data_IF_772234598135
#
_entry.id   IF_772234598135
#
_cell.length_a   1.000
_cell.length_b   1.000
_cell.length_c   1.000
_cell.angle_alpha   90.00
_cell.angle_beta   90.00
_cell.angle_gamma   90.00
#
_symmetry.space_group_name_H-M   'P 1'
#
loop_
_entity.id
_entity.type
_entity.pdbx_description
1 polymer ?
#
# COMPACT_ATOMS: atom_id res chain seq x y z
N UNK A 1 -6.30 -10.68 -11.80
CA UNK A 1 -6.04 -9.67 -11.18
C UNK A 1 -6.78 -9.60 -9.96
N UNK A 2 -6.33 -9.85 -8.62
CA UNK A 2 -6.84 -9.88 -7.50
C UNK A 2 -6.44 -8.86 -5.83
N UNK A 3 -7.57 -8.39 -5.71
CA UNK A 3 -7.21 -7.16 -4.59
C UNK A 3 -7.50 -8.20 -3.22
N UNK A 4 -6.48 -7.70 -2.45
CA UNK A 4 -6.79 -8.29 -0.99
C UNK A 4 -6.40 -7.76 0.08
N UNK A 5 -7.36 -7.28 1.12
CA UNK A 5 -7.37 -6.84 2.16
C UNK A 5 -5.95 -6.50 3.14
N UNK A 6 -6.38 -5.83 4.25
CA UNK A 6 -5.04 -6.18 5.36
C UNK A 6 -4.31 -7.41 5.99
N UNK A 7 -3.34 -7.53 5.66
CA UNK A 7 -2.52 -8.43 6.22
C UNK A 7 -1.55 -8.22 7.73
N UNK A 8 -1.29 -6.91 7.61
CA UNK A 8 -0.77 -7.11 8.90
C UNK A 8 0.66 -8.01 9.21
N UNK A 9 1.24 -7.94 7.93
CA UNK A 9 2.64 -8.51 7.92
C UNK A 9 2.37 -10.32 8.61
N UNK A 10 0.65 -10.87 8.22
CA UNK A 10 0.39 -11.95 8.03
C UNK A 10 0.93 -13.10 6.95
N UNK A 11 2.04 -13.05 6.63
CA UNK A 11 2.99 -13.49 4.89
C UNK A 11 2.77 -14.96 4.60
N UNK A 12 2.45 -15.88 5.87
CA UNK A 12 2.20 -17.22 5.39
C UNK A 12 0.54 -17.01 5.08
N UNK A 13 -0.25 -16.20 5.36
CA UNK A 13 -1.54 -16.35 5.35
C UNK A 13 -1.95 -15.70 3.82
N UNK A 14 -1.05 -14.31 3.64
CA UNK A 14 -0.99 -13.53 2.42
C UNK A 14 -0.18 -15.11 1.05
N UNK A 15 0.61 -15.80 1.97
CA UNK A 15 1.13 -16.36 0.68
C UNK A 15 -0.09 -17.75 -0.01
N UNK A 16 -1.11 -18.17 0.75
CA UNK A 16 -1.41 -19.12 0.07
C UNK A 16 -3.05 -18.58 -0.15
N UNK A 17 -3.16 -16.94 -0.51
CA UNK A 17 -3.63 -16.59 -1.20
C UNK A 17 -3.67 -15.94 -2.81
N UNK A 18 -2.26 -15.80 -2.71
CA UNK A 18 -1.33 -15.70 -3.97
C UNK A 18 -0.83 -16.43 -4.73
N UNK A 19 -0.37 -17.63 -4.25
CA UNK A 19 0.32 -18.76 -4.65
C UNK A 19 0.03 -18.85 -6.09
N UNK A 20 -1.21 -19.37 -6.84
CA UNK A 20 -1.81 -19.96 -8.05
C UNK A 20 -2.39 -18.13 -8.45
N UNK A 21 -2.01 -17.21 -8.31
CA UNK A 21 -2.56 -16.00 -8.81
C UNK A 21 -1.60 -14.89 -9.64
N UNK A 22 -1.79 -15.22 -10.72
CA UNK A 22 -0.74 -14.56 -11.82
C UNK A 22 -1.02 -12.97 -11.24
N UNK A 23 -1.79 -12.54 -10.80
CA UNK A 23 -1.54 -11.07 -10.38
C UNK A 23 -2.02 -10.34 -9.28
N UNK A 24 -1.58 -9.68 -8.37
CA UNK A 24 -2.50 -9.54 -6.95
C UNK A 24 -1.89 -8.01 -6.69
N UNK A 25 -3.15 -7.10 -5.92
CA UNK A 25 -2.71 -5.67 -5.10
C UNK A 25 -3.29 -6.01 -4.22
N UNK A 26 -2.25 -6.00 -3.22
CA UNK A 26 -2.74 -5.54 -1.35
C UNK A 26 -2.98 -4.53 -0.87
N UNK A 27 -4.35 -4.09 -0.57
CA UNK A 27 -4.46 -2.72 -0.59
C UNK A 27 -4.62 -1.94 0.78
N UNK A 28 -3.29 -2.10 1.39
CA UNK A 28 -3.27 -1.11 2.16
C UNK A 28 -2.74 -2.22 3.78
N UNK A 29 -2.08 -1.70 4.51
CA UNK A 29 -1.72 -2.19 6.01
C UNK A 29 -0.96 -4.20 5.47
N UNK A 30 0.09 -4.08 4.69
CA UNK A 30 0.78 -4.90 4.41
C UNK A 30 1.82 -5.23 5.50
N UNK A 31 2.00 -4.28 6.08
CA UNK A 31 2.95 -4.41 7.77
C UNK A 31 4.36 -3.86 7.35
N UNK A 32 4.64 -2.79 6.34
CA UNK A 32 6.34 -1.98 5.95
C UNK A 32 6.04 -1.61 7.22
N UNK A 33 7.50 -1.46 7.34
CA UNK A 33 8.11 -0.87 8.99
C UNK A 33 8.28 -1.40 9.94
N UNK A 34 7.32 -2.77 10.39
CA UNK A 34 7.27 -3.25 11.49
C UNK A 34 8.54 -4.46 10.76
N UNK A 35 9.50 -4.66 11.85
CA UNK A 35 10.36 -5.88 11.88
C UNK A 35 9.90 -7.45 12.08
N UNK A 36 10.09 -7.63 10.72
CA UNK A 36 11.22 -7.85 9.66
C UNK A 36 10.87 -7.51 8.36
N UNK A 37 9.91 -6.57 8.17
CA UNK A 37 9.16 -6.32 6.72
C UNK A 37 10.13 -4.61 6.34
N UNK A 38 11.39 -4.75 6.33
CA UNK A 38 11.83 -4.03 5.27
C UNK A 38 11.31 -3.92 3.98
N UNK A 39 11.70 -2.81 2.88
CA UNK A 39 11.54 -3.00 1.52
C UNK A 39 12.21 -3.38 1.09
N UNK A 40 13.11 -3.94 1.24
CA UNK A 40 14.04 -5.51 0.62
C UNK A 40 13.75 -6.53 0.86
N UNK A 41 13.46 -6.78 2.01
CA UNK A 41 12.63 -8.27 2.16
C UNK A 41 11.25 -8.49 2.12
N UNK A 42 10.18 -7.42 1.91
CA UNK A 42 8.91 -7.64 1.52
C UNK A 42 9.20 -7.54 -0.37
N UNK A 43 9.77 -7.49 -1.05
CA UNK A 43 10.22 -7.34 -2.37
C UNK A 43 10.82 -8.14 -2.52
N UNK A 44 11.74 -9.09 -2.17
CA UNK A 44 12.51 -10.67 -2.25
C UNK A 44 10.99 -11.42 -1.81
N UNK A 45 10.43 -11.26 -1.36
CA UNK A 45 9.21 -12.02 -0.37
C UNK A 45 8.15 -12.06 -1.99
N UNK A 46 7.52 -10.80 -2.11
CA UNK A 46 6.67 -10.69 -3.34
C UNK A 46 7.36 -11.20 -4.45
N UNK A 47 8.55 -11.10 -5.24
CA UNK A 47 9.06 -11.69 -6.48
C UNK A 47 10.06 -13.08 -6.28
N UNK A 48 9.45 -13.73 -4.83
CA UNK A 48 9.46 -15.21 -5.23
C UNK A 48 8.74 -16.13 -5.21
N UNK A 49 7.06 -14.98 -6.25
CA UNK A 49 5.74 -16.38 -6.33
C UNK A 49 6.24 -15.78 -7.78
N UNK A 50 5.28 -16.46 -8.90
CA UNK A 50 5.05 -16.63 -9.92
C UNK A 50 3.98 -15.47 -10.05
N UNK A 51 4.08 -14.61 -11.46
CA UNK A 51 3.30 -13.43 -11.46
C UNK A 51 3.82 -12.25 -11.08
N UNK A 52 3.04 -10.95 -10.57
CA UNK A 52 3.34 -9.90 -10.45
C UNK A 52 2.42 -9.81 -9.30
N UNK A 53 2.95 -9.09 -8.50
CA UNK A 53 2.84 -8.52 -6.72
C UNK A 53 3.08 -7.73 -6.29
N UNK A 54 1.96 -6.54 -5.93
CA UNK A 54 2.60 -5.00 -6.04
C UNK A 54 1.07 -4.75 -4.54
N UNK A 55 1.57 -3.64 -3.96
CA UNK A 55 1.11 -3.26 -2.61
C UNK A 55 0.67 -1.35 -3.25
N UNK A 56 -0.71 -1.32 -2.38
CA UNK A 56 -0.50 0.21 -2.08
C UNK A 56 -0.02 0.45 -0.48
N UNK A 57 0.47 1.84 -0.12
CA UNK A 57 0.34 1.82 1.37
C UNK A 57 -1.36 1.62 2.40
N UNK A 58 -0.93 1.63 3.38
CA UNK A 58 -2.11 1.64 4.62
C UNK A 58 -1.22 2.66 6.04
N UNK A 59 -2.13 2.89 6.13
CA UNK A 59 -2.00 3.70 7.65
C UNK A 59 -0.94 2.94 8.71
N UNK A 60 -1.11 1.56 8.60
CA UNK A 60 0.27 1.32 9.35
C UNK A 60 1.27 1.01 8.94
N UNK A 61 1.77 1.33 7.19
CA UNK A 61 2.69 1.08 6.64
C UNK A 61 3.58 2.25 6.56
N UNK A 62 4.60 2.54 6.60
CA UNK A 62 5.91 3.45 6.74
C UNK A 62 5.78 3.80 5.80
N UNK A 63 5.84 4.80 5.29
CA UNK A 63 5.87 5.48 3.64
C UNK A 63 7.34 5.75 3.28
N UNK A 64 7.94 6.07 4.20
CA UNK A 64 9.58 5.97 3.82
C UNK A 64 10.18 4.42 3.43
N UNK A 65 9.35 3.31 4.02
CA UNK A 65 10.16 1.94 3.83
C UNK A 65 9.26 1.92 2.08
N UNK A 66 8.07 2.22 2.36
CA UNK A 66 7.11 1.78 1.05
C UNK A 66 7.86 2.73 0.20
N UNK A 67 8.51 3.91 -0.09
CA UNK A 67 9.10 4.90 -1.30
C UNK A 67 11.06 3.88 -1.75
N UNK A 68 11.41 2.90 -0.64
CA UNK A 68 12.11 1.95 -1.21
C UNK A 68 11.89 0.72 -1.89
N UNK A 69 11.04 0.37 -2.09
CA UNK A 69 10.08 -0.62 -2.41
C UNK A 69 9.97 -1.04 -3.74
N UNK A 70 10.37 -1.53 -4.28
CA UNK A 70 10.00 -2.07 -6.25
C UNK A 70 8.22 -2.25 -6.11
N UNK A 71 7.70 -2.74 -4.97
CA UNK A 71 6.31 -3.58 -5.20
C UNK A 71 5.83 -2.63 -4.97
N UNK A 72 5.99 -1.40 -4.17
CA UNK A 72 5.06 -0.43 -3.82
C UNK A 72 4.82 0.26 -4.91
N UNK A 73 2.93 0.64 -4.78
CA UNK A 73 1.98 1.23 -5.92
C UNK A 73 1.97 2.85 -5.31
N UNK A 74 3.04 3.81 -5.66
CA UNK A 74 3.18 5.16 -5.38
C UNK A 74 1.53 5.95 -5.53
N UNK A 75 1.27 6.51 -4.31
CA UNK A 75 0.30 7.52 -4.24
C UNK A 75 -0.33 8.26 -5.55
N UNK A 76 -1.94 8.68 -5.63
CA UNK A 76 -1.76 8.94 -7.23
C UNK A 76 -0.91 8.11 -8.62
N UNK A 77 -0.67 7.15 -8.94
CA UNK A 77 -0.32 6.20 -10.20
C UNK A 77 -1.50 5.96 -10.67
N UNK A 78 -1.74 6.09 -11.98
CA UNK A 78 -2.77 5.70 -12.59
C UNK A 78 -1.92 4.34 -13.93
N UNK A 79 -2.65 3.57 -13.68
CA UNK A 79 -2.41 2.16 -15.03
C UNK A 79 -3.79 1.40 -15.51
N UNK A 80 -4.33 1.16 -16.36
CA UNK A 80 -5.40 0.14 -16.68
C UNK A 80 -6.26 1.18 -16.33
N UNK A 81 -6.97 2.52 -16.63
CA UNK A 81 -7.69 3.43 -15.93
C UNK A 81 -8.41 3.07 -14.52
N UNK A 82 -7.36 2.69 -13.84
CA UNK A 82 -7.28 2.74 -12.52
C UNK A 82 -6.25 3.73 -11.48
N UNK A 83 -6.48 4.52 -10.55
CA UNK A 83 -6.07 5.50 -9.91
C UNK A 83 -5.98 4.42 -8.23
N UNK A 84 -4.16 4.42 -8.14
CA UNK A 84 -4.32 3.71 -7.21
C UNK A 84 -3.70 5.18 -5.74
N UNK A 85 -4.39 5.38 -4.41
CA UNK A 85 -4.09 6.52 -3.41
C UNK A 85 -4.58 5.08 -2.00
N UNK A 86 -3.21 5.26 -1.67
CA UNK A 86 -3.06 4.79 -0.33
C UNK A 86 -3.07 5.73 1.14
N UNK A 87 -3.20 5.27 2.26
CA UNK A 87 -2.85 6.00 3.07
C UNK A 87 -4.49 6.14 4.05
N UNK A 88 -4.95 6.09 5.51
CA UNK A 88 -5.64 6.57 6.10
C UNK A 88 -5.35 7.12 7.44
N UNK A 89 -6.52 8.34 7.89
CA UNK A 89 -6.19 8.36 9.32
C UNK A 89 -6.58 7.31 10.01
N UNK A 90 -5.12 6.87 11.22
CA UNK A 90 -5.62 5.88 12.65
C UNK A 90 -6.48 6.73 13.21
N UNK A 91 -7.37 5.66 14.06
CA UNK A 91 -8.52 6.48 14.49
C UNK A 91 -7.50 6.27 16.31
N UNK A 92 -7.17 5.74 16.15
CA UNK A 92 -6.18 5.06 17.94
C UNK A 92 -4.89 5.62 18.03
N UNK A 93 -4.57 6.50 16.70
CA UNK A 93 -3.20 7.39 16.47
C UNK A 93 -3.13 7.83 18.25
N UNK A 94 -3.74 8.20 18.90
CA UNK A 94 -3.50 8.95 20.20
C UNK A 94 -2.96 7.85 21.61
N UNK A 95 -3.16 6.47 21.39
CA UNK A 95 -2.75 5.22 22.11
C UNK A 95 -1.17 4.69 21.37
N UNK A 96 -0.75 5.12 20.23
CA UNK A 96 0.85 4.83 19.37
C UNK A 96 1.25 5.15 19.51
N UNK A 97 2.36 5.11 19.81
CA UNK A 97 3.95 5.85 19.30
C UNK A 97 4.57 6.21 17.71
N UNK A 98 4.61 7.59 17.77
CA UNK A 98 5.24 7.69 16.25
C UNK A 98 6.70 6.98 15.98
N UNK A 99 6.58 7.05 15.02
CA UNK A 99 8.14 6.06 14.49
C UNK A 99 8.41 4.54 15.38
N UNK A 100 7.44 3.95 15.80
CA UNK A 100 7.32 2.42 16.54
C UNK A 100 6.01 1.98 15.40
N UNK A 101 5.21 2.72 15.78
CA UNK A 101 3.03 1.76 15.64
C UNK A 101 2.56 2.76 14.88
N UNK A 102 3.42 4.28 14.60
CA UNK A 102 2.19 5.45 14.38
C UNK A 102 3.60 5.97 13.35
N UNK A 103 2.81 6.72 11.99
CA UNK A 103 3.55 7.41 11.32
C UNK A 103 2.67 8.35 11.18
N UNK A 104 3.53 10.14 11.29
CA UNK A 104 2.90 10.92 11.10
C UNK A 104 2.43 11.54 9.55
N UNK A 105 2.91 10.99 8.51
CA UNK A 105 2.51 10.86 6.96
C UNK A 105 1.77 9.84 6.64
N UNK A 106 1.03 9.31 7.69
CA UNK A 106 -0.17 7.96 7.50
C UNK A 106 -1.66 8.72 6.52
N UNK A 107 -1.36 9.61 7.32
CA UNK A 107 -2.43 10.33 5.71
C UNK A 107 -1.75 11.43 4.28
N UNK A 108 -2.50 11.92 3.72
CA UNK A 108 -2.43 12.94 2.30
C UNK A 108 -2.61 14.21 3.10
N UNK A 109 -1.66 15.07 3.08
CA UNK A 109 -1.89 16.01 3.32
C UNK A 109 -2.82 16.79 2.21
N UNK A 110 -3.35 17.89 3.05
CA UNK A 110 -4.09 18.25 2.13
C UNK A 110 -3.49 19.28 0.51
N UNK A 111 -2.62 19.23 0.26
CA UNK A 111 -1.93 19.68 -0.54
C UNK A 111 -1.94 18.53 -1.48
N UNK A 112 -1.43 17.37 -1.07
CA UNK A 112 -1.21 16.24 -1.94
C UNK A 112 -3.03 15.82 -2.46
N UNK A 113 -4.24 15.47 -1.33
CA UNK A 113 -5.61 15.43 -2.06
C UNK A 113 -5.38 17.04 -2.98
N UNK A 114 -4.99 17.85 -3.26
CA UNK A 114 -5.88 18.50 -4.34
C UNK A 114 -5.01 18.33 -5.61
N UNK A 115 -3.48 17.78 -5.87
CA UNK A 115 -2.67 17.32 -6.39
C UNK A 115 -3.36 15.93 -7.24
N UNK A 116 -3.78 15.26 -6.33
CA UNK A 116 -4.13 14.01 -6.43
C UNK A 116 -5.98 13.76 -7.15
N UNK A 117 -6.77 14.92 -6.51
CA UNK A 117 -8.16 15.63 -6.86
C UNK A 117 -7.76 16.20 -8.52
N UNK A 118 -6.84 16.97 -9.00
CA UNK A 118 -6.62 17.17 -10.57
C UNK A 118 -5.77 16.76 -11.22
N UNK A 119 -5.54 15.08 -10.76
CA UNK A 119 -4.95 14.54 -11.82
C UNK A 119 -6.19 13.42 -11.95
N UNK A 120 -6.98 13.34 -11.29
CA UNK A 120 -8.53 12.12 -11.47
C UNK A 120 -9.05 13.09 -12.01
N UNK A 121 -9.18 14.66 -12.30
CA UNK A 121 -9.91 15.60 -13.39
C UNK A 121 -9.27 15.67 -14.50
N UNK A 122 -8.47 15.49 -14.08
CA UNK A 122 -7.35 15.65 -16.08
C UNK A 122 -7.50 13.91 -16.75
N UNK A 123 -7.33 12.77 -15.92
CA UNK A 123 -7.54 11.67 -16.61
C UNK A 123 -8.45 11.08 -16.48
N UNK A 124 -9.17 11.23 -15.23
CA UNK A 124 -10.76 10.06 -15.35
C UNK A 124 -10.57 8.95 -15.51
N UNK A 125 -9.72 8.29 -14.38
CA UNK A 125 -9.83 7.15 -14.19
C UNK A 125 -11.21 6.57 -13.99
N UNK A 126 -11.24 5.21 -14.53
CA UNK A 126 -12.85 4.86 -14.12
C UNK A 126 -12.90 3.93 -12.45
N UNK A 127 -11.73 3.37 -11.96
CA UNK A 127 -11.83 2.72 -10.87
C UNK A 127 -10.54 3.52 -10.16
N UNK A 128 -10.59 3.74 -8.54
CA UNK A 128 -10.17 3.62 -8.18
C UNK A 128 -10.18 3.00 -6.95
N UNK A 129 -8.77 2.58 -6.50
CA UNK A 129 -8.05 1.77 -5.46
C UNK A 129 -7.76 2.28 -4.29
N UNK A 130 -8.34 2.16 -3.07
CA UNK A 130 -7.87 3.01 -1.95
C UNK A 130 -7.75 2.31 -0.27
N UNK A 131 -6.99 2.83 0.38
CA UNK A 131 -7.55 2.37 1.56
C UNK A 131 -7.93 3.49 2.44
N UNK A 132 -8.72 2.61 3.16
CA UNK A 132 -9.50 3.34 4.31
C UNK A 132 -9.07 2.96 5.98
#
# INVERSE_FOLDING_TARGET
MRYIGDIHGRLESYRRIIKDVPESIQVGDFGLGFKPNTAIYVDKYLESFKGTHRYIRGNHDNLSVCKESKCWIPDGHIENDTMFIGGANSIDKQYRVEHIDWWRDEELSSKEMYELLDSYILNKPKMMVTHD
#
